data_IF_245840690517
#
_entry.id   IF_245840690517
#
_cell.length_a   1.000
_cell.length_b   1.000
_cell.length_c   1.000
_cell.angle_alpha   90.00
_cell.angle_beta   90.00
_cell.angle_gamma   90.00
#
_symmetry.space_group_name_H-M   'P 1'
#
loop_
_entity.id
_entity.type
_entity.pdbx_description
1 polymer ?
#
# COMPACT_ATOMS: atom_id res chain seq x y z
N UNK A 1 -13.54 -20.77 3.79
CA UNK A 1 -12.68 -19.95 4.21
C UNK A 1 -13.20 -18.26 3.52
N UNK A 2 -13.62 -17.49 4.26
CA UNK A 2 -14.25 -16.65 3.76
C UNK A 2 -12.76 -15.72 3.08
N UNK A 3 -12.81 -14.71 2.50
CA UNK A 3 -11.87 -14.29 2.03
C UNK A 3 -11.99 -12.77 2.70
N UNK A 4 -11.12 -12.00 3.02
CA UNK A 4 -11.76 -10.74 3.60
C UNK A 4 -11.90 -9.64 2.51
N UNK A 5 -13.19 -9.00 2.56
CA UNK A 5 -13.32 -8.17 1.57
C UNK A 5 -12.33 -7.26 1.11
N UNK A 6 -12.38 -7.10 -0.48
CA UNK A 6 -11.31 -5.64 -0.96
C UNK A 6 -11.58 -4.46 -0.28
N UNK A 7 -11.09 -4.02 0.47
CA UNK A 7 -11.26 -2.27 0.64
C UNK A 7 -9.96 -1.23 -0.33
N UNK A 8 -11.44 -0.55 -0.74
CA UNK A 8 -10.72 0.59 -2.00
C UNK A 8 -10.30 1.29 -0.77
N UNK A 9 -8.82 2.13 -1.20
CA UNK A 9 -8.63 3.47 -0.75
C UNK A 9 -7.38 3.95 -1.51
N UNK A 10 -6.48 5.16 -1.06
CA UNK A 10 -6.40 5.78 -1.93
C UNK A 10 -4.35 5.33 -1.54
N UNK A 11 -3.51 5.49 -2.83
CA UNK A 11 -1.87 5.48 -2.45
C UNK A 11 -0.88 6.85 -2.88
N UNK A 12 -0.97 7.28 -1.85
CA UNK A 12 -0.56 8.69 -1.94
C UNK A 12 1.17 8.46 -1.69
N UNK A 13 1.67 8.94 -2.93
CA UNK A 13 3.26 9.08 -2.95
C UNK A 13 3.65 10.19 -2.71
N UNK A 14 4.47 10.57 -1.63
CA UNK A 14 5.21 11.89 -1.04
C UNK A 14 6.81 11.76 -1.42
N UNK A 15 7.53 12.76 -1.03
CA UNK A 15 9.37 13.21 -1.00
C UNK A 15 9.64 11.95 -0.36
N UNK A 16 9.39 11.46 1.27
CA UNK A 16 9.67 10.61 2.11
C UNK A 16 8.86 9.04 2.44
N UNK A 17 7.70 9.06 1.72
CA UNK A 17 7.19 8.30 2.10
C UNK A 17 5.80 7.45 0.56
N UNK A 18 5.29 6.51 1.39
CA UNK A 18 4.02 5.99 0.29
C UNK A 18 3.37 6.13 1.89
N UNK A 19 2.22 6.46 1.50
CA UNK A 19 0.61 6.63 2.43
C UNK A 19 -0.60 5.83 2.03
N UNK A 20 -0.97 5.20 2.37
CA UNK A 20 -2.66 4.56 2.26
C UNK A 20 -3.82 5.66 3.40
N UNK A 21 -4.15 6.16 2.23
CA UNK A 21 -5.65 6.88 2.40
C UNK A 21 -7.17 6.04 2.63
N UNK A 22 -8.33 6.00 3.73
CA UNK A 22 -9.31 5.43 3.39
C UNK A 22 -10.22 6.28 2.48
N UNK A 23 -10.76 5.55 1.17
CA UNK A 23 -11.18 6.18 0.34
C UNK A 23 -12.16 7.16 0.40
N UNK A 24 -12.81 7.48 0.89
CA UNK A 24 -13.84 8.39 1.63
C UNK A 24 -13.55 9.69 2.45
N UNK A 25 -12.97 9.55 3.65
CA UNK A 25 -12.71 10.70 4.25
C UNK A 25 -10.81 10.96 3.72
N UNK A 26 -9.86 10.17 2.96
CA UNK A 26 -8.85 10.50 2.45
C UNK A 26 -7.87 10.52 4.69
N UNK A 27 -8.66 9.97 5.21
CA UNK A 27 -8.10 9.77 6.90
C UNK A 27 -6.35 8.58 6.56
N UNK A 28 -5.62 8.64 6.93
CA UNK A 28 -4.21 8.30 7.00
C UNK A 28 -4.58 6.98 7.80
N UNK A 29 -4.40 5.87 6.81
CA UNK A 29 -4.35 4.54 7.53
C UNK A 29 -3.06 3.95 7.94
N UNK A 30 -2.05 4.06 6.58
CA UNK A 30 -0.74 3.41 6.93
C UNK A 30 0.46 4.69 6.17
N UNK A 31 1.55 4.76 6.84
CA UNK A 31 2.34 5.44 6.26
C UNK A 31 3.59 4.87 5.84
N UNK A 32 3.99 4.66 5.26
CA UNK A 32 5.73 3.72 4.83
C UNK A 32 6.85 4.72 4.63
N UNK A 33 7.92 5.06 5.18
CA UNK A 33 8.54 5.64 4.98
C UNK A 33 9.64 5.40 3.80
N UNK A 34 10.18 5.80 3.36
CA UNK A 34 11.29 4.68 1.70
C UNK A 34 11.76 4.57 3.03
N UNK A 35 12.71 4.36 3.77
CA UNK A 35 13.80 3.63 4.60
C UNK A 35 13.21 2.31 4.82
N UNK A 36 11.91 2.04 5.18
CA UNK A 36 11.15 1.08 5.63
C UNK A 36 10.37 0.18 4.53
N UNK A 37 10.93 0.72 3.11
CA UNK A 37 9.86 0.06 2.11
C UNK A 37 11.20 -0.11 1.40
N UNK A 38 11.26 -2.08 1.45
CA UNK A 38 11.65 -3.11 0.75
C UNK A 38 11.96 -2.83 -0.89
N UNK A 39 10.64 -2.86 -1.15
CA UNK A 39 10.15 -3.14 -2.66
C UNK A 39 8.92 -2.75 -2.96
N UNK A 40 9.07 -2.20 -4.11
CA UNK A 40 7.41 -2.13 -4.94
C UNK A 40 7.75 -2.26 -6.47
N UNK A 41 6.46 -2.46 -7.31
CA UNK A 41 6.16 -3.04 -8.10
C UNK A 41 5.00 -2.88 -8.50
N UNK A 42 4.85 -2.98 -10.19
CA UNK A 42 3.40 -3.25 -11.00
C UNK A 42 3.37 -4.22 -11.79
N UNK A 43 2.26 -4.92 -12.22
CA UNK A 43 2.23 -5.75 -13.20
C UNK A 43 0.76 -5.85 -13.68
N UNK A 44 0.43 -5.80 -14.86
CA UNK A 44 -1.06 -5.40 -15.54
C UNK A 44 -1.53 -4.56 -14.97
N UNK A 45 -2.99 -4.56 -14.10
CA UNK A 45 -3.58 -3.85 -13.48
C UNK A 45 -3.57 -4.33 -11.65
N UNK A 46 -2.18 -5.03 -10.60
CA UNK A 46 -2.14 -4.88 -9.48
C UNK A 46 -0.68 -4.68 -9.51
N UNK A 47 -0.82 -3.99 -8.11
CA UNK A 47 0.42 -2.94 -7.38
C UNK A 47 0.91 -3.81 -6.29
N UNK A 48 2.27 -3.93 -6.40
CA UNK A 48 2.59 -4.39 -4.72
C UNK A 48 3.59 -3.59 -4.27
N UNK A 49 3.30 -3.79 -3.03
CA UNK A 49 4.23 -3.33 -1.79
C UNK A 49 4.68 -3.79 -0.74
N UNK A 50 6.17 -3.73 -0.51
CA UNK A 50 6.56 -4.66 0.65
C UNK A 50 7.13 -3.49 1.26
N UNK A 51 7.03 -4.02 2.27
CA UNK A 51 7.73 -2.80 3.73
C UNK A 51 7.97 -3.24 5.06
N UNK A 52 8.57 -3.23 5.93
CA UNK A 52 8.37 -3.12 7.50
C UNK A 52 8.63 -1.71 7.91
N UNK A 53 7.16 -2.20 8.56
CA UNK A 53 6.43 -1.07 9.27
C UNK A 53 7.17 -0.51 10.42
N UNK A 54 8.37 -1.49 11.00
CA UNK A 54 9.27 -0.95 12.15
C UNK A 54 10.07 -1.83 12.28
N UNK A 55 11.56 -1.14 13.03
CA UNK A 55 12.59 -1.81 13.27
C UNK A 55 12.30 -3.74 13.77
N UNK A 56 12.75 -4.26 12.90
CA UNK A 56 12.50 -5.85 13.83
C UNK A 56 11.15 -6.66 13.28
N UNK A 57 10.23 -5.82 12.94
CA UNK A 57 9.36 -6.38 12.75
C UNK A 57 9.43 -7.17 11.67
N UNK A 58 7.65 -8.08 11.35
CA UNK A 58 8.32 -9.05 9.63
C UNK A 58 7.43 -7.90 8.38
N UNK A 59 7.99 -8.61 7.70
CA UNK A 59 7.66 -7.66 6.35
C UNK A 59 5.96 -8.30 6.11
N UNK A 60 5.74 -6.96 5.63
CA UNK A 60 4.50 -6.82 4.98
C UNK A 60 4.39 -6.69 3.72
N UNK A 61 3.50 -7.68 3.45
CA UNK A 61 3.06 -7.98 1.78
C UNK A 61 2.11 -7.31 1.29
N UNK A 62 1.67 -6.36 0.45
CA UNK A 62 0.69 -5.40 0.47
C UNK A 62 0.29 -5.48 -1.50
N UNK A 63 -0.49 -6.36 -1.92
CA UNK A 63 -1.03 -6.50 -3.33
C UNK A 63 -2.48 -5.36 -3.14
N UNK A 64 -2.71 -4.58 -4.28
CA UNK A 64 -3.81 -3.93 -4.43
C UNK A 64 -3.86 -4.20 -6.08
N UNK A 65 -5.37 -4.01 -6.27
CA UNK A 65 -5.60 -4.41 -7.92
C UNK A 65 -5.91 -2.38 -8.23
N UNK A 66 -5.33 -2.45 -9.07
CA UNK A 66 -5.60 -0.45 -9.66
C UNK A 66 -6.76 -0.62 -10.49
N UNK A 67 -7.40 0.72 -10.84
CA UNK A 67 -8.23 0.65 -11.44
C UNK A 67 -8.08 0.86 -13.25
N UNK A 68 -8.10 0.41 -14.31
CA UNK A 68 -7.67 0.55 -15.54
C UNK A 68 -7.59 2.19 -15.91
N UNK A 69 -6.46 2.39 -16.43
CA UNK A 69 -5.79 3.48 -17.30
C UNK A 69 -7.32 4.17 -17.75
N UNK A 70 -7.60 5.53 -17.79
CA UNK A 70 -8.80 6.10 -18.49
C UNK A 70 -8.06 6.86 -19.66
#
# INVERSE_FOLDING_TARGET
MKQPEPINLWIAVSEDSVTLLELQTMAVMYRYNYANIVTFGGCLDDFMLVACPDEGAAEQKLLFALSKPK
#
